data_IF_593028072102
#
_entry.id   IF_593028072102
#
_cell.length_a   1.000
_cell.length_b   1.000
_cell.length_c   1.000
_cell.angle_alpha   90.00
_cell.angle_beta   90.00
_cell.angle_gamma   90.00
#
_symmetry.space_group_name_H-M   'P 1'
#
loop_
_entity.id
_entity.type
_entity.pdbx_description
1 polymer ?
#
# COMPACT_ATOMS: atom_id res chain seq x y z
N UNK A 1 -16.12 -4.37 -20.94
CA UNK A 1 -17.05 -3.69 -22.09
C UNK A 1 -18.48 -3.38 -21.10
N UNK A 2 -19.11 -2.07 -21.14
CA UNK A 2 -20.83 -1.70 -20.64
C UNK A 2 -21.38 -2.00 -21.52
N UNK A 3 -22.20 -2.55 -21.20
CA UNK A 3 -23.55 -3.27 -22.34
C UNK A 3 -24.20 -1.77 -22.10
N UNK A 4 -25.02 -1.26 -22.50
CA UNK A 4 -25.60 -0.15 -23.16
C UNK A 4 -26.72 0.26 -22.41
N UNK A 5 -27.38 -0.59 -21.84
CA UNK A 5 -28.48 -0.57 -21.31
C UNK A 5 -28.18 -0.72 -19.56
N UNK A 6 -26.89 -0.59 -19.18
CA UNK A 6 -26.83 -0.55 -17.68
C UNK A 6 -25.63 0.82 -17.35
N UNK A 7 -25.70 1.80 -18.20
CA UNK A 7 -24.56 2.65 -18.06
C UNK A 7 -24.45 3.44 -16.92
N UNK A 8 -25.90 4.05 -16.78
CA UNK A 8 -26.86 4.72 -15.84
C UNK A 8 -26.51 3.98 -14.47
N UNK A 9 -26.66 2.98 -14.05
CA UNK A 9 -26.43 2.42 -13.00
C UNK A 9 -25.23 2.07 -12.69
N UNK A 10 -24.30 2.00 -13.47
CA UNK A 10 -22.54 1.64 -13.27
C UNK A 10 -22.16 3.44 -13.08
N UNK A 11 -22.81 4.40 -13.45
CA UNK A 11 -22.62 5.43 -12.98
C UNK A 11 -23.28 5.88 -11.73
N UNK A 12 -24.33 5.62 -10.91
CA UNK A 12 -24.57 5.80 -9.69
C UNK A 12 -23.59 4.94 -8.32
N UNK A 13 -23.15 3.61 -8.92
CA UNK A 13 -21.98 3.29 -8.12
C UNK A 13 -20.78 3.64 -8.24
N UNK A 14 -20.46 4.39 -9.14
CA UNK A 14 -19.22 5.33 -9.43
C UNK A 14 -19.08 6.62 -8.75
N UNK A 15 -20.60 7.04 -8.70
CA UNK A 15 -20.70 8.54 -8.23
C UNK A 15 -21.03 8.49 -6.50
N UNK A 16 -21.62 7.02 -5.80
CA UNK A 16 -21.54 6.64 -4.34
C UNK A 16 -20.81 6.85 -4.03
N UNK A 17 -19.81 5.82 -4.21
CA UNK A 17 -18.31 5.73 -4.22
C UNK A 17 -17.38 7.36 -3.83
N UNK A 18 -17.56 7.87 -4.72
CA UNK A 18 -16.79 9.32 -5.25
C UNK A 18 -17.68 10.13 -3.75
N UNK A 19 -18.90 10.21 -3.35
CA UNK A 19 -19.32 11.03 -2.68
C UNK A 19 -18.72 10.33 -1.19
N UNK A 20 -18.32 9.20 -0.91
CA UNK A 20 -18.38 8.60 0.12
C UNK A 20 -16.29 9.08 0.12
N UNK A 21 -15.79 9.01 -0.85
CA UNK A 21 -14.38 9.47 -0.76
C UNK A 21 -14.02 10.82 -0.85
N UNK A 22 -15.06 12.02 -1.09
CA UNK A 22 -14.83 13.12 -0.62
C UNK A 22 -15.10 13.31 0.91
N UNK A 23 -16.24 12.62 1.60
CA UNK A 23 -16.31 12.67 2.69
C UNK A 23 -15.17 12.14 3.97
N UNK A 24 -14.70 10.95 2.76
CA UNK A 24 -13.46 10.50 3.48
C UNK A 24 -12.05 11.58 3.40
N UNK A 25 -12.00 12.38 2.34
CA UNK A 25 -11.29 13.77 2.56
C UNK A 25 -11.63 14.26 3.33
N UNK A 26 -12.65 14.89 3.39
CA UNK A 26 -12.90 15.68 4.62
C UNK A 26 -13.16 15.43 6.00
N UNK A 27 -13.49 14.21 6.14
CA UNK A 27 -13.32 13.47 7.64
C UNK A 27 -11.71 13.93 8.00
N UNK A 28 -10.81 13.25 7.14
CA UNK A 28 -9.03 13.06 7.34
C UNK A 28 -8.85 14.68 7.61
N UNK A 29 -9.13 15.14 7.10
CA UNK A 29 -8.92 17.05 7.74
C UNK A 29 -9.06 17.20 9.13
N UNK A 30 -10.06 16.59 9.55
CA UNK A 30 -10.74 16.81 11.22
C UNK A 30 -9.46 16.64 12.01
N UNK A 31 -9.28 17.77 12.55
CA UNK A 31 -7.89 17.68 13.68
C UNK A 31 -7.59 16.82 14.48
N UNK A 32 -8.71 15.83 15.15
CA UNK A 32 -8.23 14.20 15.80
C UNK A 32 -8.03 13.65 15.16
N UNK A 33 -9.02 13.14 13.68
CA UNK A 33 -8.20 12.25 12.80
C UNK A 33 -6.80 12.62 11.99
N UNK A 34 -6.62 14.04 11.96
CA UNK A 34 -5.14 14.58 11.52
C UNK A 34 -4.03 13.96 12.24
N UNK A 35 -4.54 14.46 13.25
CA UNK A 35 -3.19 13.80 14.81
C UNK A 35 -2.79 12.50 14.76
N UNK A 36 -3.79 11.84 14.36
CA UNK A 36 -3.89 10.08 14.23
C UNK A 36 -3.40 9.90 12.66
N UNK A 37 -2.93 10.56 12.09
CA UNK A 37 -2.23 10.52 10.77
C UNK A 37 -2.88 9.37 10.08
N UNK A 38 -4.27 9.59 10.04
CA UNK A 38 -4.97 8.56 9.10
C UNK A 38 -5.30 9.24 7.68
N UNK A 39 -4.62 8.27 6.79
CA UNK A 39 -4.98 9.31 5.35
C UNK A 39 -6.59 8.70 5.04
N UNK A 40 -6.70 9.78 3.95
CA UNK A 40 -8.29 9.30 3.08
C UNK A 40 -8.49 8.06 2.74
N UNK A 41 -7.75 7.58 2.66
CA UNK A 41 -7.58 6.02 2.21
C UNK A 41 -8.01 5.25 3.38
N UNK A 42 -7.48 5.31 4.36
CA UNK A 42 -8.25 4.54 5.64
C UNK A 42 -9.45 4.70 6.11
N UNK A 43 -9.69 6.34 6.19
CA UNK A 43 -10.99 7.00 6.58
C UNK A 43 -12.16 6.61 5.45
N UNK A 44 -11.36 6.58 4.02
CA UNK A 44 -12.70 5.92 2.86
C UNK A 44 -12.80 4.04 2.89
N UNK A 45 -11.92 3.55 3.31
CA UNK A 45 -12.63 1.84 3.59
C UNK A 45 -13.53 1.70 4.93
N UNK A 46 -12.99 2.32 6.00
CA UNK A 46 -13.52 2.51 7.05
C UNK A 46 -15.25 3.15 6.96
N UNK A 47 -15.24 4.03 6.44
CA UNK A 47 -16.69 4.43 5.86
C UNK A 47 -17.48 2.89 4.82
N UNK A 48 -16.81 2.40 4.01
CA UNK A 48 -16.97 1.57 3.49
C UNK A 48 -17.78 0.36 3.56
N UNK A 49 -16.95 -0.15 4.55
CA UNK A 49 -17.30 -0.83 5.91
C UNK A 49 -18.57 -0.89 6.49
N UNK A 50 -18.76 0.48 7.22
CA UNK A 50 -19.70 0.92 7.84
C UNK A 50 -20.69 0.95 7.08
N UNK A 51 -20.82 1.57 5.99
CA UNK A 51 -21.61 1.64 4.85
C UNK A 51 -21.95 -0.15 4.66
N UNK A 52 -20.85 -1.48 4.44
CA UNK A 52 -21.53 -2.57 4.32
C UNK A 52 -22.16 -2.79 5.16
N UNK A 53 -22.06 -3.05 6.27
CA UNK A 53 -22.58 -3.66 7.53
C UNK A 53 -23.97 -2.98 8.28
N UNK A 54 -24.24 -1.80 7.86
CA UNK A 54 -25.27 -0.84 8.04
C UNK A 54 -26.57 -0.58 7.08
N UNK A 55 -25.98 -0.35 5.70
CA UNK A 55 -27.11 0.12 4.48
C UNK A 55 -26.68 -0.89 3.50
N UNK A 56 -26.36 -2.00 3.32
CA UNK A 56 -25.67 -2.51 2.37
C UNK A 56 -27.24 -3.25 1.94
N UNK A 57 -27.89 -3.71 2.83
CA UNK A 57 -29.42 -4.22 2.28
C UNK A 57 -30.52 -3.24 1.33
N UNK A 58 -29.69 -2.24 1.49
CA UNK A 58 -30.95 -0.61 0.47
C UNK A 58 -29.57 -0.47 -0.70
N UNK A 59 -28.67 -0.95 -0.98
CA UNK A 59 -28.01 -1.02 -2.23
C UNK A 59 -28.29 -1.58 -3.59
N UNK A 60 -29.27 -1.01 -4.28
CA UNK A 60 -29.55 -1.80 -5.37
C UNK A 60 -28.41 -2.92 -6.42
N UNK A 61 -28.64 -3.98 -6.85
CA UNK A 61 -27.77 -4.68 -7.15
C UNK A 61 -27.47 -4.24 -8.73
N UNK A 62 -28.15 -3.29 -9.50
CA UNK A 62 -27.42 -2.52 -10.54
C UNK A 62 -26.29 -1.50 -10.36
N UNK A 63 -26.14 -0.90 -9.22
CA UNK A 63 -24.49 0.13 -8.45
C UNK A 63 -23.47 -1.46 -8.48
N UNK A 64 -23.69 -2.18 -8.52
CA UNK A 64 -22.57 -3.23 -7.61
C UNK A 64 -21.79 -3.31 -8.85
N UNK A 65 -21.54 -3.47 -10.41
CA UNK A 65 -20.20 -2.86 -11.27
C UNK A 65 -20.20 -1.58 -11.36
N UNK A 66 -20.28 -0.60 -10.94
CA UNK A 66 -19.67 0.63 -10.88
C UNK A 66 -18.59 0.18 -9.36
N UNK A 67 -19.02 -0.32 -8.21
CA UNK A 67 -18.46 -0.11 -7.29
C UNK A 67 -17.02 -1.50 -7.53
N UNK A 68 -17.23 -2.26 -8.48
CA UNK A 68 -16.13 -3.25 -9.01
C UNK A 68 -15.56 -1.69 -9.83
N UNK A 69 -15.91 -1.22 -10.61
CA UNK A 69 -15.15 -0.69 -11.40
C UNK A 69 -13.96 0.23 -10.60
N UNK A 70 -14.35 0.66 -9.85
CA UNK A 70 -13.32 1.74 -9.07
C UNK A 70 -12.69 0.53 -8.33
N UNK A 71 -12.76 -0.56 -7.91
CA UNK A 71 -12.00 -1.37 -6.93
C UNK A 71 -10.57 -1.76 -7.87
N UNK A 72 -11.37 -1.71 -9.33
CA UNK A 72 -10.28 -2.63 -10.33
C UNK A 72 -9.40 -1.58 -11.53
N UNK A 73 -10.34 -1.01 -11.99
CA UNK A 73 -10.31 0.24 -12.92
C UNK A 73 -9.53 1.67 -12.27
N UNK A 74 -10.14 2.19 -11.21
CA UNK A 74 -10.21 3.10 -10.95
C UNK A 74 -8.54 3.28 -9.81
N UNK A 75 -8.53 1.86 -9.26
CA UNK A 75 -7.08 1.83 -8.94
C UNK A 75 -5.94 1.61 -9.55
N UNK A 76 -6.08 1.02 -10.57
CA UNK A 76 -5.09 0.79 -11.46
C UNK A 76 -4.38 2.17 -12.19
N UNK A 77 -5.64 2.72 -12.44
CA UNK A 77 -5.23 4.36 -12.58
C UNK A 77 -4.54 5.45 -11.75
N UNK A 78 -5.10 5.59 -10.65
CA UNK A 78 -4.01 5.65 -9.17
C UNK A 78 -3.03 5.18 -9.03
N UNK A 79 -2.48 4.33 -9.01
CA UNK A 79 -1.68 3.53 -9.13
C UNK A 79 -0.35 3.86 -9.47
N UNK A 80 -1.20 4.12 -11.24
CA UNK A 80 -0.20 4.59 -12.77
C UNK A 80 0.39 5.98 -12.09
N UNK A 81 -0.71 7.20 -11.83
CA UNK A 81 -0.60 8.49 -11.50
C UNK A 81 0.50 8.57 -10.48
N UNK A 82 0.95 7.57 -9.45
CA UNK A 82 1.40 7.90 -7.88
C UNK A 82 2.73 7.79 -8.49
N UNK A 83 2.98 7.29 -9.78
CA UNK A 83 4.20 7.44 -10.17
C UNK A 83 5.06 9.21 -9.62
N UNK A 84 4.09 9.85 -10.87
CA UNK A 84 4.01 11.72 -10.76
C UNK A 84 5.36 11.91 -8.94
N UNK A 85 4.85 11.10 -8.00
CA UNK A 85 5.70 11.71 -7.02
C UNK A 85 6.95 11.54 -6.42
N UNK A 86 7.54 10.65 -7.28
CA UNK A 86 8.96 9.87 -7.44
C UNK A 86 9.60 10.58 -8.19
N UNK A 87 10.98 10.56 -8.93
CA UNK A 87 11.82 10.71 -9.36
C UNK A 87 13.06 9.51 -9.47
N UNK A 88 13.89 9.44 -10.35
CA UNK A 88 15.36 8.62 -10.34
C UNK A 88 16.28 9.26 -9.58
N UNK A 89 16.40 10.68 -9.14
CA UNK A 89 17.46 11.31 -9.05
C UNK A 89 17.06 10.97 -7.44
N UNK A 90 15.96 11.16 -7.15
CA UNK A 90 15.45 10.74 -5.39
C UNK A 90 15.96 9.46 -5.09
N UNK A 91 15.75 8.44 -5.74
CA UNK A 91 16.14 7.41 -5.36
C UNK A 91 17.74 7.15 -5.07
N UNK A 92 18.54 7.79 -6.51
CA UNK A 92 20.15 8.03 -6.60
C UNK A 92 20.27 8.32 -5.38
N UNK A 93 20.08 9.80 -4.47
CA UNK A 93 20.06 10.31 -3.08
C UNK A 93 19.98 9.30 -1.68
N UNK A 94 19.48 9.15 -1.98
CA UNK A 94 19.46 8.07 -0.66
C UNK A 94 20.49 7.13 -0.53
N UNK A 95 20.75 6.71 -1.74
CA UNK A 95 22.07 5.54 -1.85
C UNK A 95 21.45 4.26 -1.98
N UNK A 96 22.96 3.29 -2.52
CA UNK A 96 22.60 2.12 -2.76
C UNK A 96 22.17 1.20 -1.16
N UNK A 97 22.41 1.47 -0.15
CA UNK A 97 22.29 0.63 1.30
C UNK A 97 20.86 0.84 1.66
N UNK A 98 20.05 1.93 1.32
CA UNK A 98 18.94 2.07 1.58
C UNK A 98 17.95 0.79 0.21
N UNK A 99 18.31 0.41 -0.93
CA UNK A 99 18.14 -0.01 -1.73
C UNK A 99 17.85 -1.59 -1.21
N UNK A 100 19.28 -2.18 -0.71
CA UNK A 100 19.64 -3.56 -0.46
C UNK A 100 18.77 -3.55 1.23
N UNK A 101 18.50 -3.00 1.59
CA UNK A 101 18.19 -3.12 3.05
C UNK A 101 16.27 -3.21 2.83
N UNK A 102 15.73 -2.48 1.54
CA UNK A 102 14.02 -2.86 1.08
C UNK A 102 14.06 -4.04 0.26
N UNK A 103 15.32 -4.25 -0.72
CA UNK A 103 15.19 -5.50 -1.03
C UNK A 103 15.30 -6.81 0.38
N UNK A 104 15.97 -6.95 0.91
CA UNK A 104 16.38 -8.11 2.29
C UNK A 104 14.89 -7.72 3.01
N UNK A 105 14.43 -6.60 2.75
CA UNK A 105 13.06 -6.83 4.19
C UNK A 105 12.02 -6.82 3.11
N UNK A 106 12.05 -7.03 2.16
CA UNK A 106 10.81 -7.05 1.11
C UNK A 106 10.93 -8.58 0.83
N UNK A 107 12.15 -9.50 0.68
CA UNK A 107 12.12 -10.81 0.33
C UNK A 107 12.18 -11.65 1.50
N UNK A 108 12.88 -10.95 2.90
CA UNK A 108 12.13 -12.16 4.11
C UNK A 108 10.87 -11.80 4.03
N UNK A 109 10.32 -10.78 4.15
CA UNK A 109 9.08 -10.37 4.75
C UNK A 109 7.71 -11.36 3.66
N UNK A 110 8.07 -11.37 2.52
CA UNK A 110 7.36 -12.04 1.63
C UNK A 110 7.15 -13.41 2.04
N UNK A 111 8.90 -14.05 2.01
CA UNK A 111 8.93 -15.73 2.03
C UNK A 111 8.53 -16.36 3.08
N UNK A 112 8.78 -15.38 4.32
CA UNK A 112 8.65 -15.48 5.54
C UNK A 112 7.19 -15.46 5.96
N UNK A 113 6.34 -14.23 5.69
CA UNK A 113 4.94 -14.78 5.53
C UNK A 113 4.15 -15.88 5.30
N UNK A 114 4.67 -16.20 3.89
CA UNK A 114 4.27 -17.10 3.56
C UNK A 114 4.63 -18.75 3.78
N UNK A 115 5.61 -18.65 4.55
CA UNK A 115 6.21 -19.83 5.60
C UNK A 115 5.57 -20.17 7.10
N UNK A 116 5.29 -18.87 7.21
CA UNK A 116 4.44 -18.63 8.57
C UNK A 116 2.95 -18.86 8.45
N UNK A 117 1.91 -18.45 7.14
CA UNK A 117 1.26 -19.19 6.88
C UNK A 117 0.79 -20.48 6.93
N UNK A 118 1.87 -20.88 6.19
CA UNK A 118 1.43 -22.60 6.26
C UNK A 118 1.68 -23.16 7.60
N UNK A 119 2.57 -22.69 8.32
CA UNK A 119 2.66 -23.08 9.77
C UNK A 119 1.29 -22.33 10.63
N UNK A 120 0.73 -21.87 10.22
CA UNK A 120 -0.84 -21.17 11.05
C UNK A 120 -1.86 -21.76 10.58
N UNK A 121 -1.68 -22.56 9.23
CA UNK A 121 -2.68 -22.85 8.83
C UNK A 121 -3.64 -21.44 8.11
N UNK A 122 -3.43 -21.26 7.51
CA UNK A 122 -3.71 -19.58 7.18
C UNK A 122 -4.29 -20.36 5.26
N UNK A 123 -5.02 -19.86 5.03
CA UNK A 123 -5.17 -19.95 3.31
C UNK A 123 -4.15 -19.00 2.82
N UNK A 124 -3.58 -19.67 2.08
CA UNK A 124 -2.80 -19.46 0.94
C UNK A 124 -2.62 -18.30 0.26
N UNK A 125 -4.12 -17.37 -0.32
CA UNK A 125 -4.15 -15.86 -0.91
C UNK A 125 -4.13 -14.95 0.26
N UNK A 126 -4.92 -15.26 1.65
CA UNK A 126 -4.66 -14.27 2.42
C UNK A 126 -3.17 -14.34 3.13
N UNK A 127 -2.13 -15.96 3.23
CA UNK A 127 -1.17 -15.56 3.83
C UNK A 127 -0.10 -14.63 2.80
N UNK A 128 -0.57 -14.75 1.58
CA UNK A 128 0.81 -14.11 0.42
C UNK A 128 -0.26 -12.53 0.16
N UNK A 129 -1.47 -11.96 0.55
CA UNK A 129 -1.97 -10.75 0.28
C UNK A 129 -1.10 -9.86 1.70
N UNK A 130 -1.23 -10.57 2.72
CA UNK A 130 -0.85 -10.29 4.30
C UNK A 130 0.12 -9.46 4.06
N UNK A 131 1.26 -11.44 3.53
CA UNK A 131 2.57 -10.34 3.05
C UNK A 131 3.11 -9.29 2.48
N UNK A 132 2.62 -9.16 1.73
CA UNK A 132 2.54 -8.45 0.32
C UNK A 132 2.39 -6.99 0.79
N UNK A 133 1.04 -6.99 1.43
CA UNK A 133 1.46 -5.53 2.22
C UNK A 133 2.16 -5.67 3.29
N UNK A 134 2.63 -5.95 4.00
CA UNK A 134 3.52 -5.87 5.41
C UNK A 134 4.94 -5.87 4.42
N UNK A 135 5.10 -6.39 3.60
CA UNK A 135 6.59 -6.23 2.86
C UNK A 135 6.95 -4.19 2.34
N UNK A 136 5.49 -3.84 1.49
CA UNK A 136 5.90 -3.49 0.68
C UNK A 136 4.95 -2.26 0.93
N UNK A 137 4.20 -1.47 0.77
CA UNK A 137 3.55 -0.29 1.13
C UNK A 137 2.01 -0.61 1.62
N UNK A 138 1.90 -1.05 2.87
CA UNK A 138 0.50 -1.38 2.81
C UNK A 138 -0.66 -1.78 2.32
N UNK A 139 -1.53 -1.18 2.41
CA UNK A 139 -2.45 -1.27 1.88
C UNK A 139 -2.72 -1.03 0.10
N UNK A 140 -2.28 -0.36 -0.57
CA UNK A 140 -2.01 -0.26 -1.85
C UNK A 140 -0.94 -1.14 -2.35
N UNK A 141 0.14 -1.76 -1.74
CA UNK A 141 -0.06 -3.39 -2.15
C UNK A 141 -0.36 -4.36 -2.23
N UNK A 142 -1.52 -4.70 -1.06
CA UNK A 142 -2.04 -5.58 -1.23
C UNK A 142 -3.47 -5.26 -2.57
N UNK A 143 -3.84 -3.91 -2.48
CA UNK A 143 -4.62 -3.67 -3.70
C UNK A 143 -4.07 -4.26 -5.29
N UNK A 144 -2.88 -4.07 -5.47
CA UNK A 144 -1.78 -4.03 -6.28
C UNK A 144 -2.44 -5.38 -6.92
N UNK A 145 -1.60 -6.53 -5.48
CA UNK A 145 -1.51 -7.91 -5.59
C UNK A 145 -2.91 -8.56 -5.88
N UNK A 146 -4.05 -7.83 -5.97
CA UNK A 146 -5.05 -8.68 -5.56
C UNK A 146 -5.39 -9.39 -7.37
N UNK A 147 -5.03 -8.29 -8.32
CA UNK A 147 -5.49 -8.56 -9.51
C UNK A 147 -4.89 -10.05 -9.57
N UNK A 148 -3.82 -10.06 -9.36
CA UNK A 148 -2.48 -11.18 -9.71
C UNK A 148 -2.74 -12.36 -8.97
N UNK A 149 -3.47 -12.35 -8.04
CA UNK A 149 -3.36 -13.26 -6.86
C UNK A 149 -4.70 -13.54 -7.25
N UNK A 150 -5.41 -13.02 -7.12
CA UNK A 150 -7.29 -13.25 -7.66
C UNK A 150 -8.34 -14.00 -7.14
N UNK A 151 -7.75 -13.44 -5.56
CA UNK A 151 -8.65 -13.72 -4.15
C UNK A 151 -9.89 -13.06 -4.34
N UNK A 152 -10.63 -13.32 -3.42
CA UNK A 152 -12.10 -13.09 -3.27
C UNK A 152 -11.43 -11.66 -2.25
N UNK A 153 -12.80 -10.89 -2.50
CA UNK A 153 -12.11 -9.25 -1.71
C UNK A 153 -12.23 -9.42 -0.39
N UNK A 154 -12.76 -10.27 0.24
CA UNK A 154 -12.86 -10.18 1.78
C UNK A 154 -11.41 -10.48 2.02
N UNK A 155 -10.90 -11.58 1.64
CA UNK A 155 -9.05 -11.87 1.90
C UNK A 155 -8.64 -11.17 1.42
N UNK A 156 -8.69 -9.81 0.78
CA UNK A 156 -7.88 -8.70 0.62
C UNK A 156 -8.43 -7.79 1.34
N UNK A 157 -9.66 -7.37 1.90
CA UNK A 157 -10.21 -6.46 3.18
C UNK A 157 -9.31 -6.74 4.55
N UNK A 158 -9.50 -8.15 4.87
CA UNK A 158 -8.77 -8.75 5.61
C UNK A 158 -7.25 -8.34 5.91
N UNK A 159 -6.54 -8.45 4.48
CA UNK A 159 -4.82 -8.46 4.65
C UNK A 159 -5.18 -6.64 4.55
N UNK A 160 -5.87 -5.90 4.11
CA UNK A 160 -5.59 -4.15 4.24
C UNK A 160 -6.11 -4.36 5.38
N UNK A 161 -6.79 -4.55 6.38
CA UNK A 161 -6.96 -4.73 7.77
C UNK A 161 -5.86 -4.38 8.79
N UNK A 162 -5.54 -5.31 8.64
CA UNK A 162 -4.05 -6.19 8.93
C UNK A 162 -2.59 -4.90 8.97
N UNK A 163 -2.80 -4.79 7.46
CA UNK A 163 -1.45 -3.55 7.61
C UNK A 163 -2.20 -2.17 8.17
N UNK A 164 -3.11 -1.68 8.14
CA UNK A 164 -3.86 -0.45 8.73
C UNK A 164 -3.46 -0.88 10.39
N UNK A 165 -3.58 -1.57 10.69
CA UNK A 165 -3.50 -1.79 12.60
C UNK A 165 -2.35 -1.73 12.72
N UNK A 166 -1.50 -2.58 12.03
CA UNK A 166 -0.17 -2.67 12.72
C UNK A 166 1.32 -1.43 12.32
N UNK A 167 0.55 -0.90 11.38
CA UNK A 167 0.79 0.22 10.43
C UNK A 167 0.87 1.85 11.49
N UNK A 168 -0.73 1.68 12.09
CA UNK A 168 -0.65 2.55 13.09
C UNK A 168 -0.15 2.64 14.07
N UNK A 169 0.15 1.47 14.58
CA UNK A 169 0.72 1.11 16.08
C UNK A 169 2.35 1.51 15.86
N UNK A 170 2.86 0.95 14.61
CA UNK A 170 4.32 1.43 14.18
C UNK A 170 4.25 2.52 14.39
N UNK A 171 3.64 3.56 13.54
CA UNK A 171 3.79 5.08 13.55
C UNK A 171 3.58 5.83 15.25
N UNK A 172 3.04 5.53 16.22
CA UNK A 172 3.53 5.90 17.26
C UNK A 172 4.55 5.28 17.96
N UNK A 173 5.01 3.65 17.42
CA UNK A 173 5.87 2.53 18.01
C UNK A 173 7.40 3.38 18.14
N UNK A 174 7.55 3.82 17.43
CA UNK A 174 9.16 4.31 16.39
C UNK A 174 9.11 5.61 17.04
N UNK A 175 8.21 6.77 17.54
CA UNK A 175 8.70 7.94 17.81
C UNK A 175 8.85 7.85 19.29
N UNK A 176 8.42 6.76 20.23
CA UNK A 176 8.54 6.03 21.23
C UNK A 176 9.98 5.83 21.45
N UNK A 177 10.57 4.56 21.06
CA UNK A 177 11.46 4.14 20.89
C UNK A 177 12.74 4.91 20.23
N UNK A 178 12.97 5.86 19.77
CA UNK A 178 13.61 6.55 19.23
C UNK A 178 13.97 7.52 20.64
N UNK A 179 12.30 8.59 21.28
CA UNK A 179 12.99 9.11 22.22
C UNK A 179 13.27 8.43 23.33
N UNK A 180 13.02 7.31 23.92
CA UNK A 180 13.19 6.59 24.97
C UNK A 180 14.66 5.84 24.66
N UNK A 181 15.52 6.04 23.80
CA UNK A 181 17.36 5.75 23.67
C UNK A 181 17.12 4.51 23.34
N UNK A 182 16.13 3.95 22.70
CA UNK A 182 16.19 1.79 22.21
C UNK A 182 16.74 1.87 21.16
N UNK A 183 16.52 3.10 19.79
CA UNK A 183 17.14 3.23 18.69
C UNK A 183 18.94 4.32 18.62
N UNK A 184 19.39 4.40 19.91
CA UNK A 184 20.59 5.30 20.14
C UNK A 184 21.91 4.19 19.51
N UNK A 185 21.71 3.03 18.79
CA UNK A 185 22.68 2.35 18.22
C UNK A 185 22.85 3.09 16.91
N UNK A 186 22.50 3.28 16.60
CA UNK A 186 21.58 4.05 15.13
C UNK A 186 22.18 5.64 14.67
N UNK A 187 22.59 5.78 13.87
CA UNK A 187 22.77 7.34 13.32
C UNK A 187 21.26 7.82 12.95
N UNK A 188 21.02 8.93 12.85
CA UNK A 188 19.61 9.87 12.07
C UNK A 188 19.29 9.20 11.03
N UNK A 189 20.30 9.00 10.16
CA UNK A 189 20.24 8.26 8.35
C UNK A 189 19.68 7.17 8.74
N UNK A 190 20.43 5.99 9.68
CA UNK A 190 19.89 4.34 9.76
C UNK A 190 18.73 4.21 10.48
N UNK A 191 18.36 5.78 11.12
CA UNK A 191 16.82 5.77 11.71
C UNK A 191 15.92 6.00 10.85
N UNK A 192 16.16 6.42 9.74
CA UNK A 192 15.52 7.22 8.56
C UNK A 192 15.38 5.98 8.11
N UNK A 193 16.12 5.51 7.27
CA UNK A 193 16.38 3.99 6.66
C UNK A 193 15.56 2.68 7.42
N UNK A 194 15.24 3.13 8.68
CA UNK A 194 14.90 1.84 9.30
C UNK A 194 13.54 2.02 9.51
N UNK A 195 13.25 3.32 10.10
CA UNK A 195 12.01 3.84 9.24
C UNK A 195 10.74 3.77 8.40
N UNK A 196 11.88 3.86 6.73
CA UNK A 196 11.22 4.12 5.58
C UNK A 196 10.90 2.87 5.47
N UNK A 197 12.09 1.74 5.59
CA UNK A 197 11.80 0.23 5.46
C UNK A 197 11.26 -0.42 5.74
N UNK A 198 10.52 -0.26 7.37
CA UNK A 198 9.52 -1.28 8.13
C UNK A 198 8.23 -0.30 8.40
N UNK A 199 8.20 0.80 8.45
CA UNK A 199 6.61 0.84 8.52
C UNK A 199 5.75 0.55 7.05
N UNK A 200 4.45 0.67 7.12
CA UNK A 200 3.82 0.37 6.20
C UNK A 200 2.96 0.85 5.43
N UNK A 201 2.76 2.05 5.88
CA UNK A 201 2.32 3.18 4.77
C UNK A 201 3.09 4.67 4.69
N UNK A 202 3.01 5.63 3.68
CA UNK A 202 4.22 6.46 3.52
C UNK A 202 3.30 7.81 4.77
N UNK A 203 2.06 7.79 5.02
CA UNK A 203 1.68 8.60 5.89
C UNK A 203 2.11 8.52 7.30
N UNK A 204 1.91 6.86 7.30
CA UNK A 204 2.79 6.55 8.49
C UNK A 204 4.21 7.04 9.05
N UNK A 205 5.24 6.41 7.66
CA UNK A 205 6.89 7.12 7.56
C UNK A 205 6.46 8.54 8.25
N UNK A 206 5.82 9.14 7.03
CA UNK A 206 6.02 10.99 7.33
C UNK A 206 5.40 11.29 8.85
N UNK A 207 4.73 10.54 9.63
CA UNK A 207 3.98 11.18 10.81
C UNK A 207 5.06 10.37 11.33
N UNK A 208 5.35 9.61 11.78
CA UNK A 208 6.76 9.10 12.51
C UNK A 208 8.03 9.81 12.25
N UNK A 209 8.30 9.98 11.38
CA UNK A 209 9.73 11.32 10.76
C UNK A 209 9.18 12.31 11.63
N UNK A 210 8.02 13.07 10.97
CA UNK A 210 8.16 14.28 12.08
C UNK A 210 7.59 14.47 13.65
N UNK A 211 7.42 12.96 13.60
CA UNK A 211 7.29 12.75 15.09
C UNK A 211 8.55 12.65 16.25
N UNK A 212 9.45 12.07 15.55
CA UNK A 212 11.04 11.94 15.60
C UNK A 212 11.66 13.27 15.59
N UNK A 213 11.40 14.08 14.74
CA UNK A 213 12.53 15.16 14.31
C UNK A 213 11.20 16.25 14.20
N UNK A 214 10.78 16.95 14.46
CA UNK A 214 9.61 18.02 14.57
C UNK A 214 10.27 19.48 13.53
N UNK A 215 11.25 19.36 13.65
CA UNK A 215 12.02 20.60 12.75
C UNK A 215 12.57 20.31 11.74
N UNK A 216 12.34 18.75 11.13
CA UNK A 216 13.35 18.24 10.27
C UNK A 216 14.40 18.86 9.83
N UNK A 217 15.22 19.05 11.32
CA UNK A 217 17.04 19.88 11.29
C UNK A 217 17.51 18.35 11.72
N UNK A 218 17.36 17.03 11.42
CA UNK A 218 17.90 16.28 11.10
C UNK A 218 17.80 15.46 9.48
N UNK A 219 16.35 15.83 9.00
CA UNK A 219 15.90 15.05 7.44
C UNK A 219 15.77 13.63 7.93
N UNK A 220 14.96 13.30 8.98
CA UNK A 220 14.79 12.11 9.21
C UNK A 220 12.98 11.75 8.65
N UNK A 221 12.39 12.81 8.48
CA UNK A 221 11.27 12.54 7.92
C UNK A 221 11.26 12.60 6.27
N UNK A 222 12.04 13.34 6.03
CA UNK A 222 12.32 13.44 4.30
C UNK A 222 13.00 12.26 3.84
N UNK A 223 14.07 12.25 4.31
CA UNK A 223 15.27 10.43 4.18
C UNK A 223 14.06 9.26 4.72
N UNK A 224 13.85 9.18 5.43
CA UNK A 224 12.17 7.71 5.61
C UNK A 224 11.33 7.65 4.39
N UNK A 225 10.83 8.92 3.81
CA UNK A 225 9.88 9.03 3.09
C UNK A 225 10.20 8.57 2.04
N UNK A 226 11.31 9.30 1.13
CA UNK A 226 12.10 8.44 0.12
C UNK A 226 12.49 7.36 0.16
N UNK A 227 13.38 6.89 1.62
CA UNK A 227 13.49 5.37 0.99
C UNK A 227 12.15 4.78 1.16
N UNK A 228 10.72 4.91 1.86
CA UNK A 228 9.73 4.47 1.71
C UNK A 228 9.21 4.21 0.34
N UNK A 229 9.49 5.65 -0.81
CA UNK A 229 9.22 5.28 -1.94
C UNK A 229 10.00 4.61 -2.69
N UNK A 230 11.07 3.87 -2.51
CA UNK A 230 12.10 2.96 -2.66
C UNK A 230 11.55 1.89 -3.22
N UNK A 231 10.91 1.39 -1.67
CA UNK A 231 10.53 0.27 -1.39
C UNK A 231 8.86 0.09 -2.31
N UNK A 232 8.29 1.08 -2.60
CA UNK A 232 6.82 1.62 -3.19
C UNK A 232 7.04 0.77 -4.60
N UNK A 233 8.21 1.54 -5.43
CA UNK A 233 9.41 0.80 -6.46
C UNK A 233 8.53 -0.64 -6.88
N UNK A 234 9.36 -1.26 -5.96
CA UNK A 234 9.47 -2.89 -5.71
C UNK A 234 8.47 -3.48 -6.11
N UNK A 235 7.12 -2.88 -5.95
CA UNK A 235 5.95 -3.61 -6.24
C UNK A 235 6.06 -4.23 -7.08
N UNK A 236 6.41 -3.68 -8.37
CA UNK A 236 5.71 -3.63 -9.77
C UNK A 236 7.12 -5.11 -9.93
N UNK A 237 8.42 -5.15 -9.91
CA UNK A 237 9.10 -6.75 -9.99
C UNK A 237 8.33 -7.69 -9.04
N UNK A 238 7.91 -7.42 -7.89
CA UNK A 238 7.36 -8.02 -7.11
C UNK A 238 5.70 -8.97 -7.57
N UNK A 239 5.62 -7.98 -8.11
CA UNK A 239 4.15 -8.35 -9.01
C UNK A 239 4.17 -9.01 -9.65
N UNK A 240 5.36 -8.80 -10.55
CA UNK A 240 5.69 -9.52 -11.87
C UNK A 240 6.26 -10.89 -11.55
N UNK A 241 7.24 -11.25 -10.73
CA UNK A 241 7.52 -12.44 -10.22
C UNK A 241 6.30 -13.45 -9.56
N UNK A 242 5.38 -12.69 -9.00
CA UNK A 242 4.49 -13.18 -8.12
C UNK A 242 3.52 -13.86 -9.32
N UNK A 243 3.25 -12.97 -10.52
CA UNK A 243 2.52 -13.80 -11.75
C UNK A 243 2.74 -14.25 -12.10
N UNK A 244 4.50 -14.91 -12.26
CA UNK A 244 4.85 -16.02 -12.95
C UNK A 244 4.65 -17.18 -11.83
N UNK A 245 5.46 -16.87 -10.74
CA UNK A 245 5.08 -18.51 -9.59
C UNK A 245 3.83 -18.65 -9.77
N UNK A 246 2.87 -18.02 -9.42
CA UNK A 246 1.49 -18.02 -9.19
C UNK A 246 1.16 -19.19 -10.93
N UNK A 247 1.10 -18.18 -11.93
CA UNK A 247 0.56 -19.12 -13.34
C UNK A 247 1.64 -20.48 -13.37
N UNK A 248 3.20 -20.48 -13.02
CA UNK A 248 3.85 -21.83 -12.56
C UNK A 248 2.58 -23.12 -12.08
N UNK A 249 3.01 -22.57 -10.88
CA UNK A 249 2.19 -23.61 -9.89
C UNK A 249 0.56 -24.24 -10.64
N UNK A 250 -0.26 -22.86 -11.04
CA UNK A 250 -1.35 -23.60 -11.72
C UNK A 250 -1.60 -24.61 -12.92
N UNK A 251 0.03 -24.95 -13.39
CA UNK A 251 0.15 -25.73 -14.16
C UNK A 251 0.15 -27.36 -13.38
N UNK A 252 0.97 -27.30 -12.62
CA UNK A 252 1.50 -28.50 -12.10
C UNK A 252 0.36 -29.26 -11.46
N UNK A 253 -1.17 -28.51 -11.11
CA UNK A 253 -2.23 -28.72 -10.23
C UNK A 253 -3.53 -29.45 -11.98
N UNK A 254 -3.05 -29.57 -12.77
CA UNK A 254 -4.19 -30.38 -13.66
C UNK A 254 -5.04 -29.23 -14.10
N UNK A 255 -5.22 -28.46 -14.02
CA UNK A 255 -5.89 -26.97 -14.47
C UNK A 255 -6.26 -27.25 -16.20
N UNK A 256 -7.00 -26.99 -17.10
CA UNK A 256 -7.16 -27.47 -18.15
C UNK A 256 -6.28 -26.20 -18.85
N UNK A 257 -5.97 -26.63 -19.91
CA UNK A 257 -4.90 -26.24 -21.38
C UNK A 257 -5.50 -24.86 -22.02
N UNK A 258 -6.67 -24.42 -21.11
CA UNK A 258 -6.82 -22.85 -22.00
C UNK A 258 -5.84 -21.75 -21.83
N UNK A 259 -5.54 -21.55 -23.48
CA UNK A 259 -4.58 -20.32 -23.85
C UNK A 259 -4.21 -19.18 -22.47
N UNK A 260 -3.52 -19.49 -21.72
CA UNK A 260 -3.56 -18.85 -20.39
C UNK A 260 -2.50 -17.37 -20.69
N UNK A 261 -3.45 -16.61 -20.94
CA UNK A 261 -2.73 -14.80 -20.61
C UNK A 261 -2.18 -14.78 -19.03
N UNK A 262 -1.07 -15.01 -18.90
CA UNK A 262 -0.57 -14.39 -18.01
C UNK A 262 -0.93 -13.01 -17.13
N UNK A 263 -1.45 -12.80 -16.42
CA UNK A 263 -1.60 -11.75 -15.74
C UNK A 263 -0.82 -10.36 -15.90
N UNK A 264 -0.19 -10.12 -16.68
CA UNK A 264 1.08 -9.03 -16.37
C UNK A 264 0.59 -7.78 -16.37
N UNK A 265 0.79 -7.37 -15.27
CA UNK A 265 0.17 -5.87 -13.89
C UNK A 265 0.90 -5.20 -14.69
N UNK A 266 -0.26 -4.32 -15.79
CA UNK A 266 0.75 -2.90 -17.18
C UNK A 266 0.66 -2.14 -16.21
N UNK A 267 -0.15 -1.63 -15.16
CA UNK A 267 -0.23 -0.97 -14.32
C UNK A 267 1.03 -0.25 -13.80
N UNK A 268 1.85 -1.41 -12.99
CA UNK A 268 2.85 -1.46 -12.64
C UNK A 268 4.03 -0.99 -13.57
N UNK A 269 4.12 -1.83 -15.21
CA UNK A 269 4.75 -0.95 -15.89
C UNK A 269 4.41 0.61 -16.27
N UNK A 270 3.02 0.91 -16.55
CA UNK A 270 2.94 2.37 -16.24
C UNK A 270 3.52 2.88 -15.31
N UNK A 271 3.54 2.62 -13.77
CA UNK A 271 3.80 3.52 -12.69
C UNK A 271 5.20 3.36 -12.44
N UNK A 272 6.14 2.77 -13.52
CA UNK A 272 7.75 2.59 -13.84
C UNK A 272 7.96 3.13 -14.63
N UNK A 273 6.97 3.95 -15.62
CA UNK A 273 6.98 4.54 -16.68
C UNK A 273 6.80 6.14 -16.73
N UNK A 274 5.90 6.65 -15.75
CA UNK A 274 5.64 7.72 -15.17
C UNK A 274 6.38 7.81 -14.44
N UNK A 275 7.19 7.68 -13.77
CA UNK A 275 8.81 7.56 -12.87
C UNK A 275 9.56 8.37 -13.65
N UNK A 276 9.94 7.33 -14.66
CA UNK A 276 11.02 7.95 -15.61
C UNK A 276 10.50 9.08 -16.93
N UNK A 277 9.11 9.03 -16.74
CA UNK A 277 8.85 10.35 -17.56
C UNK A 277 8.80 11.68 -16.59
N UNK A 278 8.70 11.35 -15.50
CA UNK A 278 8.13 12.71 -14.25
C UNK A 278 10.08 12.96 -14.21
N UNK A 279 10.68 12.47 -14.11
CA UNK A 279 12.43 12.15 -14.00
C UNK A 279 13.11 13.25 -15.00
N UNK A 280 12.43 12.63 -16.43
CA UNK A 280 12.88 13.42 -17.64
C UNK A 280 11.83 14.65 -17.87
N UNK A 281 11.01 14.69 -17.36
CA UNK A 281 10.20 15.87 -17.06
C UNK A 281 11.11 17.17 -16.39
N UNK A 282 11.67 16.81 -15.06
CA UNK A 282 12.09 17.35 -14.22
C UNK A 282 13.94 18.14 -14.63
N UNK A 283 14.28 17.08 -15.67
CA UNK A 283 15.66 16.93 -16.23
C UNK A 283 15.32 18.06 -17.43
N UNK A 284 14.52 18.06 -18.20
CA UNK A 284 14.26 19.21 -19.27
C UNK A 284 13.94 20.44 -18.80
N UNK A 285 12.80 20.77 -18.25
CA UNK A 285 11.98 21.48 -17.59
C UNK A 285 12.04 22.23 -16.31
N UNK A 286 12.90 21.88 -15.55
CA UNK A 286 13.72 22.13 -14.27
C UNK A 286 12.97 21.41 -13.09
N UNK A 287 13.03 21.41 -11.64
CA UNK A 287 12.61 20.61 -10.57
C UNK A 287 11.78 21.66 -10.12
N UNK A 288 11.75 22.91 -10.62
CA UNK A 288 10.33 23.59 -9.40
C UNK A 288 9.06 23.48 -10.64
N UNK A 289 9.68 23.67 -11.87
CA UNK A 289 8.63 23.77 -13.21
C UNK A 289 7.77 22.50 -13.08
N UNK A 290 8.58 21.75 -12.97
CA UNK A 290 7.71 20.33 -12.96
C UNK A 290 7.28 20.05 -11.52
N UNK A 291 7.55 20.65 -10.68
CA UNK A 291 7.10 20.40 -9.39
C UNK A 291 5.81 21.22 -9.16
N UNK A 292 5.91 22.30 -9.46
CA UNK A 292 4.54 23.32 -9.68
C UNK A 292 3.66 22.82 -10.26
N UNK A 293 3.28 21.81 -11.82
CA UNK A 293 2.97 21.25 -12.47
C UNK A 293 2.46 19.94 -12.10
N UNK A 294 3.16 18.87 -11.32
CA UNK A 294 2.50 17.75 -10.57
C UNK A 294 2.87 18.08 -9.51
N UNK A 295 3.25 18.53 -8.39
CA UNK A 295 3.16 18.24 -7.00
C UNK A 295 2.61 19.46 -6.04
N UNK A 296 2.21 20.52 -7.08
CA UNK A 296 1.19 21.92 -6.38
C UNK A 296 -0.39 21.23 -6.77
N UNK A 297 -0.43 19.85 -6.23
CA UNK A 297 -1.88 19.43 -5.87
C UNK A 297 -2.58 19.07 -6.48
N UNK A 298 -2.46 18.74 -8.29
CA UNK A 298 -3.44 18.30 -8.68
C UNK A 298 -3.54 16.91 -8.90
N UNK A 299 -2.40 16.04 -9.29
CA UNK A 299 -1.93 15.13 -9.93
C UNK A 299 -2.05 14.20 -8.71
N UNK A 300 -1.27 14.72 -7.21
CA UNK A 300 -1.32 13.98 -5.72
C UNK A 300 -2.64 13.88 -5.50
N UNK A 301 -3.42 15.32 -5.50
CA UNK A 301 -5.00 15.36 -5.04
C UNK A 301 -5.79 13.87 -5.94
N UNK A 302 -5.60 14.23 -7.17
CA UNK A 302 -6.46 13.00 -8.07
C UNK A 302 -6.05 11.50 -7.68
N UNK A 303 -4.81 11.25 -8.04
CA UNK A 303 -3.84 9.94 -7.76
C UNK A 303 -4.60 9.71 -5.91
N UNK A 304 -4.66 10.24 -5.12
CA UNK A 304 -4.34 10.08 -3.65
C UNK A 304 -6.35 9.67 -3.45
N UNK A 305 -7.30 10.82 -4.34
CA UNK A 305 -8.74 10.43 -4.51
C UNK A 305 -9.09 9.45 -5.50
N UNK A 306 -8.53 8.92 -6.07
CA UNK A 306 -8.65 7.60 -7.21
C UNK A 306 -8.32 6.54 -5.88
N UNK A 307 -7.41 6.63 -5.39
CA UNK A 307 -6.97 5.81 -4.26
C UNK A 307 -7.65 5.59 -3.21
N UNK A 308 -8.78 6.42 -2.84
CA UNK A 308 -9.10 6.64 -1.60
C UNK A 308 -11.07 5.91 -2.07
N UNK A 309 -11.53 6.37 -3.50
CA UNK A 309 -12.25 5.91 -4.28
C UNK A 309 -12.20 3.89 -4.21
N UNK A 310 -10.63 3.62 -4.31
CA UNK A 310 -10.48 1.98 -4.43
C UNK A 310 -10.79 1.75 -3.06
N UNK A 311 -10.22 2.46 -2.39
CA UNK A 311 -10.22 1.50 -0.71
C UNK A 311 -11.82 1.72 -0.09
N UNK A 312 -12.13 2.89 -0.50
CA UNK A 312 -13.99 3.25 -0.11
C UNK A 312 -14.84 2.18 -0.92
N UNK A 313 -14.73 1.33 -2.13
CA UNK A 313 -15.23 0.59 -2.80
C UNK A 313 -14.65 -1.06 -2.41
N UNK A 314 -13.43 -1.40 -2.16
CA UNK A 314 -13.27 -2.45 -1.35
C UNK A 314 -13.65 -2.38 0.36
N UNK A 315 -13.87 -1.59 0.81
CA UNK A 315 -14.73 -1.32 2.00
C UNK A 315 -16.46 -1.81 2.51
N UNK A 316 -16.85 -1.33 0.90
CA UNK A 316 -18.28 -1.67 0.75
C UNK A 316 -18.32 -3.37 0.40
N UNK A 317 -17.49 -3.37 0.02
CA UNK A 317 -17.79 -5.40 -0.27
C UNK A 317 -17.44 -5.87 1.03
N UNK A 318 -17.06 -5.67 1.80
CA UNK A 318 -16.50 -5.89 3.40
C UNK A 318 -17.81 -6.28 4.31
N UNK A 319 -17.98 -7.90 4.61
CA UNK A 319 -19.00 -7.58 5.75
C UNK A 319 -18.20 -8.17 6.99
N UNK A 320 -18.55 -8.00 8.30
CA UNK A 320 -18.13 -8.23 9.80
C UNK A 320 -18.22 -9.70 9.56
N UNK A 321 -19.28 -10.08 9.22
CA UNK A 321 -19.16 -11.87 9.29
C UNK A 321 -18.36 -12.30 8.59
N UNK A 322 -17.51 -11.92 7.47
CA UNK A 322 -16.66 -12.47 6.93
C UNK A 322 -15.17 -12.38 7.27
N UNK A 323 -15.05 -10.88 8.54
CA UNK A 323 -14.26 -10.94 9.17
C UNK A 323 -14.31 -11.93 10.44
N UNK A 324 -14.97 -12.41 10.90
CA UNK A 324 -15.40 -13.15 11.89
C UNK A 324 -14.78 -14.95 11.58
N UNK A 325 -15.24 -14.94 10.13
CA UNK A 325 -15.06 -16.26 9.57
C UNK A 325 -13.56 -16.62 9.81
N UNK A 326 -13.21 -15.66 9.06
CA UNK A 326 -11.16 -15.30 8.74
C UNK A 326 -11.06 -15.61 10.37
N UNK A 327 -11.29 -15.54 11.61
CA UNK A 327 -10.87 -15.82 12.55
C UNK A 327 -9.22 -14.82 13.02
N UNK A 328 -9.05 -15.60 14.36
CA UNK A 328 -7.49 -14.36 14.53
C UNK A 328 -6.27 -14.90 13.84
N UNK A 329 -6.21 -15.79 12.96
CA UNK A 329 -5.13 -16.12 12.69
C UNK A 329 -3.92 -15.52 11.48
N UNK A 330 -5.04 -14.57 10.47
CA UNK A 330 -4.21 -13.71 9.98
C UNK A 330 -4.07 -12.28 10.03
N UNK A 331 -4.34 -12.12 11.49
CA UNK A 331 -3.88 -11.32 12.80
C UNK A 331 -2.46 -11.27 13.43
N UNK A 332 -2.49 -12.64 13.65
CA UNK A 332 -1.20 -13.34 14.37
C UNK A 332 0.20 -13.46 13.17
N UNK A 333 -0.26 -13.63 11.86
CA UNK A 333 0.67 -13.30 11.10
C UNK A 333 1.13 -12.19 10.72
N UNK A 334 0.25 -11.21 10.40
CA UNK A 334 0.67 -9.59 10.44
C UNK A 334 1.35 -9.36 11.43
N UNK A 335 0.94 -9.54 13.12
CA UNK A 335 1.74 -9.56 14.23
C UNK A 335 3.42 -10.28 14.29
N UNK A 336 3.52 -11.20 13.68
CA UNK A 336 4.54 -11.94 13.52
C UNK A 336 5.67 -11.48 12.83
N UNK A 337 4.70 -10.72 11.57
CA UNK A 337 5.48 -9.95 10.72
C UNK A 337 5.84 -8.69 10.86
N UNK A 338 4.74 -8.19 12.02
CA UNK A 338 5.55 -6.73 12.53
C UNK A 338 6.08 -6.78 13.38
N UNK A 339 6.37 -7.83 14.33
CA UNK A 339 7.94 -8.26 15.04
C UNK A 339 8.98 -8.29 14.09
N UNK A 340 8.99 -9.28 13.66
CA UNK A 340 10.34 -9.01 12.30
C UNK A 340 10.80 -8.03 11.58
N UNK A 341 9.80 -7.21 11.48
CA UNK A 341 9.83 -5.14 10.75
C UNK A 341 10.68 -4.81 12.18
N UNK A 342 9.94 -4.89 13.07
CA UNK A 342 10.76 -3.79 14.24
C UNK A 342 11.77 -4.29 14.54
N UNK A 343 12.23 -5.59 14.70
CA UNK A 343 13.25 -6.27 15.13
C UNK A 343 14.33 -6.23 14.34
N UNK A 344 14.07 -7.50 12.92
CA UNK A 344 14.70 -8.17 11.96
C UNK A 344 15.34 -6.66 11.33
N UNK A 345 14.10 -5.94 11.33
CA UNK A 345 14.39 -4.29 10.38
C UNK A 345 15.56 -3.59 11.15
N UNK A 346 15.60 -3.70 12.22
CA UNK A 346 16.22 -3.08 13.03
C UNK A 346 18.10 -3.19 12.82
N UNK A 347 18.12 -5.00 12.93
CA UNK A 347 19.14 -5.32 12.59
C UNK A 347 19.78 -5.23 11.15
N UNK A 348 19.09 -5.59 10.07
CA UNK A 348 19.30 -5.65 9.00
C UNK A 348 19.71 -4.23 8.24
N UNK A 349 19.08 -2.84 8.59
CA UNK A 349 19.38 -1.41 8.63
C UNK A 349 21.11 -1.49 9.22
N UNK A 350 20.90 -1.74 10.78
CA UNK A 350 22.39 -1.21 10.86
C UNK A 350 23.17 -1.61 10.63
N UNK A 351 23.38 -3.29 10.17
CA UNK A 351 24.43 -3.73 9.83
C UNK A 351 24.64 -3.56 8.34
N UNK A 352 23.72 -3.24 7.64
CA UNK A 352 23.56 -3.02 5.87
C UNK A 352 24.06 -1.66 5.83
N UNK A 353 23.17 -0.38 6.33
CA UNK A 353 23.95 1.07 6.49
C UNK A 353 25.20 0.74 7.35
N UNK A 354 25.60 0.37 7.74
CA UNK A 354 27.00 0.68 8.85
C UNK A 354 28.26 -0.32 7.77
N UNK A 355 27.89 -1.11 7.17
CA UNK A 355 29.21 -1.33 5.77
C UNK A 355 28.91 -1.02 4.69
N UNK A 356 28.22 -0.38 3.95
CA UNK A 356 28.16 0.42 2.57
C UNK A 356 28.33 2.05 3.00
#
# INVERSE_FOLDING_TARGET
MLEKGNRANTLHGIFLIALFSFAAFYIAEIPVVRRLSFSPLIVGIVLGMLYANSLRNRLPETWVPGIRFCTKQVLRWGIVLYGFRLTLAQVAAVGVPAVVVDLIVVTVTILGGVLLGRLLKIDRDTALMTSTGSAICGAAAVLGAEPVVKCEGYKTAIAVSTVVIFGTLSMFLYPVMYRTGMLNGMTDTEVAVYTGSTLHEVAHVAGAGNAMDPTDALGIAGTATITKMIRVMLLAPVLVIMGFVLAGRRKESGGETGKRRIAVPWFAFGFIGVIGLNSLLQSLCGVETVREITLTGTIEYVDTFMLTMAMTALGTETSLDKFRQAGARPFVLAGLLYVWLVAGGYFVTKNVVGML
#
